data_IF_986478926659
#
_entry.id   IF_986478926659
#
_cell.length_a   1.000
_cell.length_b   1.000
_cell.length_c   1.000
_cell.angle_alpha   90.00
_cell.angle_beta   90.00
_cell.angle_gamma   90.00
#
_symmetry.space_group_name_H-M   'P 1'
#
loop_
_entity.id
_entity.type
_entity.pdbx_description
1 polymer ?
#
# COMPACT_ATOMS: atom_id res chain seq x y z
N UNK A 1 9.50 -21.26 10.98
CA UNK A 1 8.81 -19.92 10.34
C UNK A 1 8.27 -20.37 8.80
N UNK A 2 7.27 -19.58 9.05
CA UNK A 2 5.88 -19.84 7.54
C UNK A 2 5.47 -18.28 7.02
N UNK A 3 6.21 -18.43 5.44
CA UNK A 3 5.60 -17.34 4.98
C UNK A 3 4.44 -17.06 4.55
N UNK A 4 3.67 -15.78 5.02
CA UNK A 4 2.05 -16.01 4.68
C UNK A 4 2.05 -14.73 3.77
N UNK A 5 1.35 -14.66 2.82
CA UNK A 5 0.41 -13.25 2.01
C UNK A 5 -0.55 -13.25 2.50
N UNK A 6 -1.17 -11.97 2.07
CA UNK A 6 -2.65 -11.45 2.62
C UNK A 6 -2.85 -10.23 1.83
N UNK A 7 -3.79 -10.50 1.18
CA UNK A 7 -3.80 -9.29 -0.13
C UNK A 7 -4.68 -7.89 0.81
N UNK A 8 -4.09 -6.39 0.46
CA UNK A 8 -4.59 -5.30 0.97
C UNK A 8 -5.98 -5.70 0.63
N UNK A 9 -7.17 -5.11 1.07
CA UNK A 9 -8.67 -4.66 0.85
C UNK A 9 -9.00 -3.03 0.78
N UNK A 10 -9.79 -3.17 -0.16
CA UNK A 10 -10.52 -1.73 0.06
C UNK A 10 -12.27 -1.56 0.02
N UNK A 11 -12.37 -1.58 0.93
CA UNK A 11 -13.89 -2.12 1.28
C UNK A 11 -14.34 -3.37 0.56
N UNK A 12 -13.57 -4.21 1.45
CA UNK A 12 -13.47 -5.63 1.03
C UNK A 12 -13.00 -6.03 -0.52
N UNK A 13 -12.62 -5.51 -1.40
CA UNK A 13 -12.48 -5.39 -2.86
C UNK A 13 -10.96 -5.67 -2.83
N UNK A 14 -10.41 -6.60 -3.24
CA UNK A 14 -9.07 -6.61 -3.83
C UNK A 14 -8.13 -5.84 -4.66
N UNK A 15 -9.00 -4.69 -5.16
CA UNK A 15 -8.05 -3.98 -6.12
C UNK A 15 -9.03 -2.51 -6.00
N UNK A 16 -8.50 -1.37 -5.87
CA UNK A 16 -9.16 -0.12 -6.33
C UNK A 16 -8.76 0.48 -7.47
N UNK A 17 -10.09 1.31 -7.89
CA UNK A 17 -9.22 1.57 -9.43
C UNK A 17 -9.55 3.58 -8.53
N UNK A 18 -8.71 3.97 -8.85
CA UNK A 18 -7.86 5.40 -8.42
C UNK A 18 -8.52 6.28 -9.46
N UNK A 19 -9.67 7.14 -9.64
CA UNK A 19 -9.59 8.42 -10.70
C UNK A 19 -8.46 9.35 -10.25
N UNK A 20 -8.43 10.01 -11.34
CA UNK A 20 -6.99 11.24 -11.69
C UNK A 20 -7.37 11.84 -10.38
N UNK A 21 -6.40 12.29 -10.15
CA UNK A 21 -6.43 13.43 -8.77
C UNK A 21 -6.91 13.08 -7.35
N UNK A 22 -7.43 11.88 -7.33
CA UNK A 22 -7.50 11.43 -6.38
C UNK A 22 -7.07 10.26 -5.57
N UNK A 23 -7.30 10.29 -4.06
CA UNK A 23 -6.75 9.73 -3.28
C UNK A 23 -7.75 8.68 -2.74
N UNK A 24 -7.04 7.12 -2.69
CA UNK A 24 -8.14 6.40 -1.97
C UNK A 24 -7.41 5.72 -0.83
N UNK A 25 -8.16 5.18 0.15
CA UNK A 25 -7.09 4.75 1.31
C UNK A 25 -7.87 3.34 1.85
N UNK A 26 -7.15 2.68 1.86
CA UNK A 26 -7.45 0.82 1.83
C UNK A 26 -7.80 0.59 3.30
N UNK A 27 -8.96 -0.22 3.61
CA UNK A 27 -8.93 -1.36 4.62
C UNK A 27 -7.99 -1.59 5.39
N UNK A 28 -8.16 -1.27 6.93
CA UNK A 28 -6.85 -1.54 8.03
C UNK A 28 -6.30 -3.40 7.96
N UNK A 29 -5.03 -3.06 7.47
CA UNK A 29 -4.01 -3.86 7.70
C UNK A 29 -3.44 -4.08 9.45
N UNK A 30 -3.74 -5.98 9.86
CA UNK A 30 -2.73 -5.75 10.93
C UNK A 30 -2.00 -6.91 10.91
N UNK A 31 -0.73 -6.68 11.80
CA UNK A 31 0.31 -7.52 11.15
C UNK A 31 -0.04 -8.87 12.30
N UNK A 32 0.36 -10.12 11.55
CA UNK A 32 0.14 -11.02 12.37
C UNK A 32 0.87 -11.27 14.14
N UNK A 33 0.80 -11.61 14.85
CA UNK A 33 1.30 -11.33 16.13
C UNK A 33 2.62 -12.22 16.37
N UNK A 34 3.20 -13.03 15.24
CA UNK A 34 4.24 -13.97 15.47
C UNK A 34 4.97 -13.26 14.10
N UNK A 35 4.66 -12.08 13.27
CA UNK A 35 5.12 -11.71 12.48
C UNK A 35 6.71 -11.36 12.60
N UNK A 36 7.39 -11.39 12.43
CA UNK A 36 9.43 -11.29 12.18
C UNK A 36 10.08 -10.29 11.30
N UNK A 37 9.11 -10.41 10.27
CA UNK A 37 9.35 -9.48 8.80
C UNK A 37 8.60 -9.44 8.33
N UNK A 38 8.32 -8.23 7.59
CA UNK A 38 7.60 -8.14 6.46
C UNK A 38 7.90 -7.12 5.00
N UNK A 39 6.97 -7.44 4.12
CA UNK A 39 7.32 -6.36 2.92
C UNK A 39 6.08 -6.05 2.12
N UNK A 40 5.47 -5.10 1.56
CA UNK A 40 4.44 -4.75 0.84
C UNK A 40 4.87 -5.34 -0.80
N UNK A 41 3.63 -5.76 -1.03
CA UNK A 41 3.72 -5.76 -2.98
C UNK A 41 2.79 -4.87 -3.55
N UNK A 42 3.39 -3.91 -4.24
CA UNK A 42 2.95 -2.68 -5.07
C UNK A 42 2.70 -3.25 -6.36
N UNK A 43 1.21 -2.58 -6.86
CA UNK A 43 0.71 -3.18 -8.41
C UNK A 43 0.23 -2.22 -9.17
N UNK A 44 0.35 -1.15 -10.05
CA UNK A 44 -0.16 -0.36 -10.28
C UNK A 44 -0.34 -0.83 -11.96
N UNK A 45 -2.45 -0.21 -12.58
CA UNK A 45 -2.22 -1.07 -13.54
C UNK A 45 -2.96 0.17 -14.31
N UNK A 46 -2.58 0.68 -15.25
CA UNK A 46 -3.07 2.06 -15.92
C UNK A 46 -4.18 1.59 -16.44
N UNK A 47 -5.71 2.13 -16.58
CA UNK A 47 -6.98 1.75 -17.00
C UNK A 47 -6.69 2.06 -18.62
N UNK A 48 -5.91 3.08 -19.31
CA UNK A 48 -5.61 3.72 -20.44
C UNK A 48 -4.44 3.42 -21.33
N UNK A 49 -4.29 3.85 -22.10
CA UNK A 49 -2.85 3.97 -22.91
C UNK A 49 -2.20 4.40 -22.02
N UNK A 50 -1.26 4.20 -21.53
CA UNK A 50 -0.01 5.26 -20.04
C UNK A 50 0.50 6.44 -21.19
N UNK A 51 0.48 7.65 -20.36
CA UNK A 51 1.31 8.58 -20.98
C UNK A 51 2.57 9.09 -19.68
N UNK A 52 3.47 9.67 -20.25
CA UNK A 52 4.41 10.52 -19.36
C UNK A 52 4.05 11.14 -18.66
N UNK A 53 4.11 10.74 -16.90
CA UNK A 53 3.81 11.50 -15.88
C UNK A 53 2.69 10.60 -15.57
N UNK A 54 2.21 9.74 -15.68
CA UNK A 54 1.47 8.94 -15.37
C UNK A 54 1.74 7.91 -14.21
N UNK A 55 1.87 8.50 -13.05
CA UNK A 55 2.03 7.81 -11.73
C UNK A 55 1.41 7.89 -10.43
N UNK A 56 1.56 7.02 -9.75
CA UNK A 56 0.59 6.67 -8.28
C UNK A 56 1.30 6.85 -7.36
N UNK A 57 1.19 7.90 -6.31
CA UNK A 57 1.85 7.31 -5.06
C UNK A 57 1.61 6.74 -4.13
N UNK A 58 2.25 6.16 -3.27
CA UNK A 58 2.08 5.23 -2.11
C UNK A 58 2.51 5.44 -0.92
N UNK A 59 1.12 5.93 -0.22
CA UNK A 59 1.72 5.85 1.62
C UNK A 59 1.17 5.36 2.28
N UNK A 60 1.83 5.33 3.44
CA UNK A 60 1.28 4.33 4.70
C UNK A 60 0.90 5.33 6.22
N UNK A 61 -0.51 4.72 6.68
CA UNK A 61 -0.38 5.55 8.26
C UNK A 61 -0.78 4.35 8.76
N UNK A 62 0.66 4.04 9.33
CA UNK A 62 1.06 3.19 10.53
C UNK A 62 -0.49 3.48 11.75
N UNK A 63 -0.30 2.55 12.62
CA UNK A 63 -1.16 2.36 14.17
C UNK A 63 -0.03 1.12 15.01
N UNK A 64 -0.02 2.35 16.06
CA UNK A 64 0.77 1.07 17.11
C UNK A 64 -0.26 0.76 18.12
N UNK A 65 -1.26 0.99 17.91
CA UNK A 65 -2.75 0.36 19.01
C UNK A 65 -3.38 2.30 19.89
N UNK A 66 -3.54 1.42 20.49
CA UNK A 66 -3.85 2.66 21.55
C UNK A 66 -2.42 3.22 23.05
N UNK A 67 -2.47 4.59 22.33
CA UNK A 67 -1.01 5.20 22.92
C UNK A 67 -1.78 5.84 24.32
N UNK A 68 -1.43 5.27 25.45
CA UNK A 68 -1.52 5.54 26.78
C UNK A 68 -3.14 6.33 27.21
N UNK A 69 -3.82 5.10 26.96
CA UNK A 69 -5.29 5.26 26.85
C UNK A 69 -5.90 6.40 25.58
N UNK A 70 -5.72 6.84 25.11
CA UNK A 70 -6.03 7.25 23.31
C UNK A 70 -7.39 6.97 22.94
N UNK A 71 -7.72 5.74 23.66
CA UNK A 71 -9.56 5.48 23.09
C UNK A 71 -9.60 4.66 21.68
N UNK A 72 -8.85 3.55 21.99
CA UNK A 72 -8.29 2.72 20.96
C UNK A 72 -7.21 2.41 20.02
N UNK A 73 -7.27 1.76 19.09
CA UNK A 73 -6.21 1.83 17.54
C UNK A 73 -6.22 2.93 16.90
N UNK A 74 -5.52 4.01 17.15
CA UNK A 74 -5.09 5.19 16.66
C UNK A 74 -4.46 5.03 15.42
N UNK A 75 -4.78 5.12 13.85
CA UNK A 75 -3.61 5.59 12.83
C UNK A 75 -2.82 6.66 12.82
N UNK A 76 -2.36 7.44 12.34
CA UNK A 76 -1.39 8.38 11.85
C UNK A 76 -1.97 9.02 10.90
N UNK A 77 -2.10 10.48 11.06
CA UNK A 77 -3.05 11.45 10.40
C UNK A 77 -2.37 11.78 9.27
N UNK A 78 -3.58 11.62 8.10
CA UNK A 78 -3.87 12.13 6.68
C UNK A 78 -1.96 12.50 6.43
N UNK A 79 -2.09 13.83 7.08
CA UNK A 79 -0.56 15.25 7.08
C UNK A 79 0.93 14.18 7.02
N UNK A 80 0.61 13.24 7.92
CA UNK A 80 1.76 12.67 8.40
C UNK A 80 1.95 10.97 7.47
N UNK A 81 1.44 10.54 6.52
CA UNK A 81 1.66 9.51 6.04
C UNK A 81 2.82 9.83 5.41
N UNK A 82 3.55 8.42 5.56
CA UNK A 82 4.87 8.35 5.06
C UNK A 82 5.00 7.71 3.05
N UNK A 83 5.37 8.36 2.60
CA UNK A 83 5.36 8.31 0.95
C UNK A 83 6.60 6.77 1.60
N UNK A 84 6.20 5.81 0.63
CA UNK A 84 6.46 4.46 0.25
C UNK A 84 7.15 3.98 -0.50
N UNK A 85 6.16 4.42 -1.84
CA UNK A 85 6.68 4.35 -3.09
C UNK A 85 5.92 5.11 -4.30
N UNK A 86 6.37 4.92 -5.85
CA UNK A 86 6.41 5.94 -6.63
C UNK A 86 6.21 4.76 -7.68
N UNK A 87 5.06 4.13 -8.26
CA UNK A 87 5.03 3.87 -9.46
C UNK A 87 4.99 4.62 -10.40
N UNK A 88 5.36 4.24 -11.85
CA UNK A 88 5.51 4.83 -12.88
C UNK A 88 4.83 3.87 -13.70
N UNK A 89 3.79 4.25 -14.45
CA UNK A 89 3.15 3.10 -15.17
C UNK A 89 3.56 3.55 -16.93
N UNK A 90 5.00 4.80 -17.05
CA UNK A 90 5.20 5.09 -18.60
C UNK A 90 6.53 4.74 -17.91
N UNK A 91 6.85 4.02 -18.96
CA UNK A 91 8.26 4.08 -19.31
C UNK A 91 9.37 4.96 -20.09
N UNK A 92 10.29 5.65 -20.32
CA UNK A 92 10.53 6.75 -21.14
C UNK A 92 10.91 5.75 -22.75
N UNK A 93 11.25 4.79 -22.38
CA UNK A 93 12.21 3.74 -23.18
C UNK A 93 11.30 2.55 -23.91
N UNK A 94 10.12 2.59 -22.64
CA UNK A 94 9.44 1.15 -22.64
C UNK A 94 7.51 1.81 -22.67
N UNK A 95 6.89 2.00 -23.78
CA UNK A 95 5.56 2.43 -23.35
C UNK A 95 4.85 1.49 -22.80
N UNK A 96 4.72 1.93 -21.38
CA UNK A 96 3.67 0.87 -20.54
C UNK A 96 4.71 0.18 -19.78
N UNK A 97 5.47 0.39 -18.64
CA UNK A 97 5.52 -0.67 -17.41
C UNK A 97 4.19 -0.38 -16.93
N UNK A 98 3.42 -1.56 -17.29
CA UNK A 98 2.09 -1.73 -17.09
C UNK A 98 1.35 -2.88 -16.99
N UNK A 99 1.27 -3.76 -15.61
CA UNK A 99 1.38 -2.81 -14.70
C UNK A 99 2.45 -2.95 -13.96
N UNK A 100 3.03 -2.00 -13.62
CA UNK A 100 4.31 -1.70 -12.79
C UNK A 100 3.94 -2.18 -11.34
N UNK A 101 5.02 -2.63 -10.79
CA UNK A 101 5.23 -3.55 -9.60
C UNK A 101 6.86 -3.06 -8.90
N UNK A 102 6.58 -2.76 -7.43
CA UNK A 102 7.75 -2.86 -6.70
C UNK A 102 7.37 -3.20 -5.14
N UNK A 103 8.00 -4.03 -4.42
CA UNK A 103 8.47 -4.45 -3.23
C UNK A 103 9.12 -3.98 -2.13
N UNK A 104 8.52 -3.86 -1.23
CA UNK A 104 9.24 -2.45 0.02
C UNK A 104 8.59 -3.13 1.10
N UNK A 105 10.00 -3.22 2.05
CA UNK A 105 10.44 -3.44 3.44
C UNK A 105 9.26 -2.87 3.97
N UNK A 106 8.56 -3.54 5.11
CA UNK A 106 7.88 -2.77 6.48
C UNK A 106 8.19 -2.70 7.60
N UNK A 107 8.17 -1.85 8.28
CA UNK A 107 8.76 -1.77 10.14
C UNK A 107 7.60 -2.88 10.57
N UNK A 108 8.26 -3.87 11.19
CA UNK A 108 7.32 -4.95 12.01
C UNK A 108 7.35 -4.36 13.21
N UNK A 109 8.29 -3.93 13.95
CA UNK A 109 8.45 -3.45 15.71
C UNK A 109 7.79 -2.56 16.16
N UNK A 110 7.75 -1.85 15.38
CA UNK A 110 7.08 -0.18 15.43
C UNK A 110 5.67 0.02 15.45
N UNK A 111 5.01 -0.87 14.60
CA UNK A 111 3.72 -0.67 14.05
C UNK A 111 2.95 -2.14 14.44
N UNK A 112 1.84 -1.79 14.98
CA UNK A 112 0.45 -2.77 14.97
C UNK A 112 0.33 -3.55 13.55
N UNK A 113 -0.15 -2.13 12.76
CA UNK A 113 -0.75 -2.21 11.24
C UNK A 113 -0.77 -0.75 10.49
N UNK A 114 -1.51 -1.10 9.27
CA UNK A 114 -1.84 0.22 8.74
C UNK A 114 -2.64 0.53 7.78
N UNK A 115 -2.72 1.63 7.23
CA UNK A 115 -3.86 1.71 6.03
C UNK A 115 -2.93 1.71 5.05
N UNK A 116 -2.98 1.61 3.78
CA UNK A 116 -2.31 2.35 2.57
C UNK A 116 -3.33 3.05 2.00
N UNK A 117 -2.55 4.30 1.23
CA UNK A 117 -2.79 5.42 0.61
C UNK A 117 -2.61 5.22 -0.78
N UNK A 118 -3.66 5.79 -1.74
CA UNK A 118 -2.66 5.43 -3.10
C UNK A 118 -3.27 7.01 -3.94
N UNK A 119 -2.30 7.51 -4.28
CA UNK A 119 -2.78 8.71 -5.15
C UNK A 119 -2.31 8.99 -6.23
N UNK A 120 -2.95 9.13 -7.06
CA UNK A 120 -3.08 8.92 -8.40
C UNK A 120 -2.92 10.46 -9.07
N UNK A 121 -1.14 10.28 -9.63
CA UNK A 121 -1.17 12.05 -10.09
C UNK A 121 -0.90 12.03 -11.99
N UNK A 122 -1.35 11.14 -11.94
CA UNK A 122 -2.04 10.81 -13.95
C UNK A 122 -2.79 12.07 -14.01
N UNK A 123 -2.93 12.58 -15.24
CA UNK A 123 -4.01 13.80 -15.91
C UNK A 123 -4.60 12.81 -17.03
N UNK A 124 -5.83 12.36 -16.37
CA UNK A 124 -7.12 12.31 -17.09
C UNK A 124 -7.26 10.23 -17.45
N UNK A 125 -6.35 9.98 -16.48
CA UNK A 125 -6.82 8.15 -16.40
C UNK A 125 -6.79 7.60 -14.75
N UNK A 126 -7.50 6.66 -15.09
CA UNK A 126 -7.70 6.16 -13.79
C UNK A 126 -6.51 5.05 -13.62
N UNK A 127 -6.47 4.42 -11.90
CA UNK A 127 -5.23 3.99 -12.16
C UNK A 127 -5.76 2.85 -11.33
N UNK A 128 -5.46 1.66 -11.43
CA UNK A 128 -5.74 0.28 -10.55
C UNK A 128 -4.99 0.14 -9.79
N UNK A 129 -5.34 -0.27 -8.18
CA UNK A 129 -3.78 -0.58 -7.72
C UNK A 129 -4.29 -2.07 -7.05
N UNK A 130 -3.05 -2.71 -6.67
CA UNK A 130 -3.18 -3.91 -5.65
C UNK A 130 -2.56 -4.35 -4.99
N UNK A 131 -2.80 -4.32 -3.39
CA UNK A 131 -1.65 -4.72 -2.94
C UNK A 131 -1.45 -6.56 -1.83
N UNK A 132 -0.10 -6.56 -1.70
CA UNK A 132 -0.27 -7.70 -0.78
C UNK A 132 0.87 -7.58 -0.06
N UNK A 133 0.35 -7.56 1.60
CA UNK A 133 1.67 -8.31 2.25
C UNK A 133 2.12 -9.46 2.42
N UNK A 134 3.25 -9.89 2.23
CA UNK A 134 3.95 -10.90 2.68
C UNK A 134 5.08 -10.96 3.94
N UNK A 135 4.36 -11.68 5.11
CA UNK A 135 4.64 -11.99 6.49
C UNK A 135 5.69 -13.30 6.29
N UNK A 136 6.76 -12.99 6.92
CA UNK A 136 7.79 -14.27 7.66
C UNK A 136 7.18 -14.47 9.29
N UNK A 137 6.14 -15.74 9.60
CA UNK A 137 5.32 -15.83 10.66
C UNK A 137 6.05 -16.55 11.41
N UNK A 138 6.22 -17.11 12.08
CA UNK A 138 6.77 -17.99 13.13
C UNK A 138 6.25 -18.06 15.02
N UNK A 139 5.97 -19.29 15.56
CA UNK A 139 6.18 -18.89 16.78
C UNK A 139 6.70 -18.50 17.25
N UNK A 140 6.42 -18.01 18.86
CA UNK A 140 7.11 -17.18 20.09
C UNK A 140 6.96 -18.69 21.48
N UNK A 141 8.10 -19.04 20.78
CA UNK A 141 8.41 -20.04 21.62
C UNK A 141 8.95 -19.86 23.69
#
# INVERSE_FOLDING_TARGET
MTREETQITWNAATSKSVGQASTETSDAFTFNAGCWDAAIQLSADNDGSPAAGDLIEFRILYTNGDILGDSGDDFDTAEHAALIAVLDTWASSTPGEDPARLTVPLPTMAAKGFMLRASNKSTGRAITVRARVVELVGAIS
#
